data_IF_159242998962
#
_entry.id   IF_159242998962
#
_cell.length_a   1.000
_cell.length_b   1.000
_cell.length_c   1.000
_cell.angle_alpha   90.00
_cell.angle_beta   90.00
_cell.angle_gamma   90.00
#
_symmetry.space_group_name_H-M   'P 1'
#
loop_
_entity.id
_entity.type
_entity.pdbx_description
1 polymer ?
#
# COMPACT_ATOMS: atom_id res chain seq x y z
N UNK A 1 13.78 11.72 32.67
CA UNK A 1 13.06 10.56 31.81
C UNK A 1 11.99 10.38 32.44
N UNK A 2 11.21 10.14 33.38
CA UNK A 2 10.04 9.16 33.70
C UNK A 2 9.01 10.70 33.74
N UNK A 3 9.41 11.69 34.00
CA UNK A 3 8.92 13.31 34.20
C UNK A 3 8.80 13.82 32.68
N UNK A 4 9.55 13.52 31.67
CA UNK A 4 9.22 13.96 30.25
C UNK A 4 8.09 12.79 29.54
N UNK A 5 8.05 11.32 30.05
CA UNK A 5 7.34 10.53 29.47
C UNK A 5 5.91 11.06 30.25
N UNK A 6 5.60 11.65 31.32
CA UNK A 6 4.43 12.04 31.88
C UNK A 6 3.69 13.01 30.97
N UNK A 7 4.82 14.41 30.81
CA UNK A 7 4.55 15.50 30.03
C UNK A 7 3.94 14.89 28.63
N UNK A 8 4.14 13.98 27.92
CA UNK A 8 3.96 13.75 26.52
C UNK A 8 2.85 13.02 26.92
N UNK A 9 2.46 12.49 28.10
CA UNK A 9 0.98 11.69 28.28
C UNK A 9 -0.23 12.64 28.67
N UNK A 10 0.87 14.00 29.26
CA UNK A 10 -0.35 14.74 29.37
C UNK A 10 -0.93 16.14 28.45
N UNK A 11 0.18 15.91 27.56
CA UNK A 11 -0.41 16.87 26.45
C UNK A 11 -1.66 16.32 25.48
N UNK A 12 -1.83 15.08 25.44
CA UNK A 12 -2.74 14.16 24.66
C UNK A 12 -4.30 13.37 25.52
N UNK A 13 -5.36 13.94 25.69
CA UNK A 13 -5.97 13.56 26.10
C UNK A 13 -6.45 12.02 25.89
N UNK A 14 -5.68 10.60 26.16
CA UNK A 14 -6.19 9.00 25.53
C UNK A 14 -7.59 8.64 26.26
N UNK A 15 -8.69 8.07 25.42
CA UNK A 15 -9.57 7.45 25.78
C UNK A 15 -9.39 6.49 26.17
N UNK A 16 -9.50 5.96 27.28
CA UNK A 16 -9.70 4.14 27.59
C UNK A 16 -10.64 3.28 27.17
N UNK A 17 -11.49 4.13 26.96
CA UNK A 17 -12.50 3.00 26.15
C UNK A 17 -12.74 3.08 24.19
N UNK A 18 -11.42 4.03 24.12
CA UNK A 18 -11.13 4.20 22.40
C UNK A 18 -10.17 3.15 22.07
N UNK A 19 -10.44 1.90 21.08
CA UNK A 19 -9.19 1.38 20.17
C UNK A 19 -7.94 1.72 19.98
N UNK A 20 -8.31 3.35 19.03
CA UNK A 20 -7.24 3.45 18.33
C UNK A 20 -6.61 4.23 18.82
N UNK A 21 -6.98 4.87 20.31
CA UNK A 21 -6.07 5.71 21.32
C UNK A 21 -5.31 4.65 22.05
N UNK A 22 -5.67 3.75 22.27
CA UNK A 22 -4.94 2.40 22.72
C UNK A 22 -3.91 1.76 21.70
N UNK A 23 -3.66 1.93 20.57
CA UNK A 23 -3.03 1.62 19.74
C UNK A 23 -1.79 2.86 19.65
N UNK A 24 -2.28 3.90 19.80
CA UNK A 24 -1.39 5.47 19.60
C UNK A 24 -0.48 5.20 20.99
N UNK A 25 -1.11 5.06 22.31
CA UNK A 25 -0.46 4.94 23.16
C UNK A 25 0.39 3.71 23.31
N UNK A 26 0.35 2.82 22.77
CA UNK A 26 0.92 1.44 22.79
C UNK A 26 2.15 2.13 21.68
N UNK A 27 1.85 2.79 20.85
CA UNK A 27 3.26 3.74 20.05
C UNK A 27 3.86 3.91 20.16
N UNK A 28 3.16 4.87 21.00
CA UNK A 28 4.54 6.14 22.09
C UNK A 28 5.24 5.62 23.00
N UNK A 29 4.45 4.30 24.00
CA UNK A 29 5.41 3.71 24.85
C UNK A 29 6.24 2.78 24.26
N UNK A 30 6.02 1.90 23.33
CA UNK A 30 7.36 1.28 22.71
C UNK A 30 8.26 1.78 22.39
N UNK A 31 8.96 0.97 23.07
CA UNK A 31 10.45 1.12 22.40
C UNK A 31 11.33 0.04 21.89
N UNK A 32 11.68 0.25 20.49
CA UNK A 32 12.55 -0.90 19.74
C UNK A 32 11.67 -1.15 18.71
N UNK A 33 12.00 -1.71 17.33
CA UNK A 33 11.82 -2.34 15.85
C UNK A 33 10.50 -2.47 15.86
N UNK A 34 9.31 -2.31 15.52
CA UNK A 34 8.07 -3.07 15.44
C UNK A 34 7.95 -4.50 14.20
N UNK A 35 9.25 -5.56 14.85
CA UNK A 35 9.07 -6.55 13.74
C UNK A 35 7.74 -7.16 14.03
N UNK A 36 6.97 -7.74 14.65
CA UNK A 36 5.76 -8.29 15.03
C UNK A 36 4.80 -8.16 14.31
N UNK A 37 4.64 -6.73 14.13
CA UNK A 37 3.31 -5.97 13.13
C UNK A 37 3.92 -5.95 12.18
N UNK A 38 5.05 -5.88 11.49
CA UNK A 38 5.55 -5.49 10.08
C UNK A 38 5.14 -7.25 9.91
N UNK A 39 5.92 -7.81 10.40
CA UNK A 39 5.93 -9.78 10.03
C UNK A 39 3.61 -9.77 9.69
N UNK A 40 2.80 -9.57 10.53
CA UNK A 40 1.66 -9.72 11.13
C UNK A 40 0.93 -8.96 8.95
N UNK A 41 1.42 -7.60 8.88
CA UNK A 41 0.81 -7.05 8.06
C UNK A 41 1.75 -7.88 6.61
N UNK A 42 2.97 -8.42 6.57
CA UNK A 42 3.84 -9.05 5.19
C UNK A 42 3.03 -10.20 5.30
N UNK A 43 2.23 -11.40 6.30
CA UNK A 43 1.83 -12.20 6.37
C UNK A 43 0.07 -12.23 5.79
N UNK A 44 -0.77 -11.13 6.24
CA UNK A 44 -1.83 -10.53 5.20
C UNK A 44 -1.82 -10.39 3.58
N UNK A 45 -0.76 -9.11 3.63
CA UNK A 45 -0.35 -9.28 2.41
C UNK A 45 -0.28 -10.50 1.13
N UNK A 46 0.57 -11.41 1.79
CA UNK A 46 1.03 -12.65 0.79
C UNK A 46 -0.30 -13.24 0.86
N UNK A 47 -0.79 -13.78 1.62
CA UNK A 47 -2.18 -14.72 1.90
C UNK A 47 -3.11 -13.77 0.62
N UNK A 48 -3.35 -12.54 0.73
CA UNK A 48 -3.94 -11.81 -1.05
C UNK A 48 -3.18 -12.04 -1.96
N UNK A 49 -2.03 -12.09 -2.04
CA UNK A 49 -1.01 -12.19 -3.26
C UNK A 49 -1.27 -13.74 -3.53
N UNK A 50 -0.67 -14.41 -2.81
CA UNK A 50 -1.04 -16.03 -3.63
C UNK A 50 -2.36 -16.22 -4.52
N UNK A 51 -3.11 -16.24 -4.09
CA UNK A 51 -4.32 -16.55 -5.16
C UNK A 51 -4.70 -16.18 -6.59
N UNK A 52 -3.98 -14.58 -6.76
CA UNK A 52 -3.64 -13.71 -8.14
C UNK A 52 -2.95 -14.87 -8.41
N UNK A 53 -1.53 -14.72 -8.30
CA UNK A 53 -0.10 -15.74 -8.91
C UNK A 53 -0.20 -17.02 -8.80
N UNK A 54 -0.89 -17.55 -8.10
CA UNK A 54 -0.72 -18.98 -8.42
C UNK A 54 -1.48 -19.37 -9.34
N UNK A 55 -2.60 -18.99 -9.84
CA UNK A 55 -3.47 -18.96 -11.49
C UNK A 55 -2.57 -18.99 -12.42
N UNK A 56 -1.89 -18.23 -12.42
CA UNK A 56 -0.80 -18.58 -14.09
C UNK A 56 -0.04 -19.22 -14.44
N UNK A 57 0.00 -20.25 -13.47
CA UNK A 57 0.87 -21.36 -14.28
C UNK A 57 -0.35 -22.59 -14.57
N UNK A 58 -1.08 -22.44 -14.19
CA UNK A 58 -2.08 -23.97 -14.13
C UNK A 58 -3.33 -23.67 -14.87
N UNK A 59 -3.74 -21.99 -15.16
CA UNK A 59 -5.20 -21.39 -15.87
C UNK A 59 -5.24 -22.10 -17.08
N UNK A 60 -4.33 -22.06 -17.94
CA UNK A 60 -4.50 -22.84 -19.17
C UNK A 60 -4.77 -24.42 -18.98
N UNK A 61 -4.34 -24.68 -18.48
CA UNK A 61 -4.68 -26.28 -18.40
C UNK A 61 -6.26 -26.76 -17.70
N UNK A 62 -6.49 -25.39 -16.37
CA UNK A 62 -7.84 -25.49 -16.10
C UNK A 62 -8.97 -25.17 -17.31
N UNK A 63 -8.57 -24.29 -17.98
CA UNK A 63 -9.39 -24.14 -19.31
C UNK A 63 -9.70 -25.76 -19.98
N UNK A 64 -8.54 -26.10 -20.56
CA UNK A 64 -8.03 -26.96 -21.16
C UNK A 64 -9.27 -28.18 -20.77
N UNK A 65 -9.47 -28.56 -19.32
CA UNK A 65 -9.59 -29.74 -18.45
C UNK A 65 -11.20 -29.58 -18.68
N UNK A 66 -11.90 -28.25 -18.33
CA UNK A 66 -12.96 -27.77 -18.68
C UNK A 66 -13.83 -28.27 -19.94
N UNK A 67 -12.87 -28.56 -20.99
CA UNK A 67 -13.34 -28.81 -22.16
C UNK A 67 -14.63 -27.76 -22.81
N UNK A 68 -14.09 -26.82 -22.55
CA UNK A 68 -15.63 -25.58 -22.80
C UNK A 68 -14.85 -25.18 -24.24
N UNK A 69 -13.99 -24.86 -24.56
CA UNK A 69 -12.91 -24.31 -25.79
C UNK A 69 -13.07 -25.66 -27.19
N UNK A 70 -13.86 -24.94 -28.14
CA UNK A 70 -13.98 -26.12 -28.86
C UNK A 70 -12.71 -26.24 -30.03
N UNK A 71 -12.17 -25.17 -29.78
CA UNK A 71 -10.46 -25.42 -30.58
C UNK A 71 -9.25 -24.88 -29.16
N UNK A 72 -8.28 -25.64 -29.36
CA UNK A 72 -7.02 -24.97 -28.66
C UNK A 72 -6.88 -23.70 -28.14
N UNK A 73 -6.59 -22.82 -29.78
CA UNK A 73 -7.10 -21.63 -29.79
C UNK A 73 -7.84 -20.51 -29.21
N UNK A 74 -9.06 -21.25 -28.93
CA UNK A 74 -9.50 -20.58 -28.12
C UNK A 74 -9.64 -20.52 -26.43
N UNK A 75 -8.38 -21.26 -25.97
CA UNK A 75 -8.53 -21.94 -24.59
C UNK A 75 -7.95 -20.46 -23.96
N UNK A 76 -6.94 -19.53 -24.34
CA UNK A 76 -6.19 -17.89 -24.20
C UNK A 76 -7.69 -17.28 -23.83
N UNK A 77 -8.41 -17.26 -24.46
CA UNK A 77 -9.50 -16.29 -24.65
C UNK A 77 -10.52 -16.81 -23.48
N UNK A 78 -10.92 -17.94 -23.30
CA UNK A 78 -11.83 -18.60 -21.97
C UNK A 78 -10.85 -18.06 -20.96
N UNK A 79 -9.82 -18.52 -20.55
CA UNK A 79 -8.54 -18.03 -19.45
C UNK A 79 -8.48 -16.55 -19.09
N UNK A 80 -8.70 -15.67 -19.98
CA UNK A 80 -8.47 -14.29 -19.68
C UNK A 80 -10.00 -13.94 -18.85
N UNK A 81 -11.09 -14.33 -19.18
CA UNK A 81 -12.38 -14.26 -18.54
C UNK A 81 -12.17 -14.73 -17.28
N UNK A 82 -11.86 -15.86 -17.17
CA UNK A 82 -11.51 -16.39 -15.68
C UNK A 82 -10.15 -15.29 -14.90
N UNK A 83 -9.25 -15.10 -15.65
CA UNK A 83 -8.67 -13.79 -15.15
C UNK A 83 -9.27 -12.66 -14.61
N UNK A 84 -9.71 -12.22 -15.67
CA UNK A 84 -10.25 -10.75 -15.42
C UNK A 84 -11.89 -10.49 -14.32
N UNK A 85 -12.43 -11.79 -14.23
CA UNK A 85 -13.34 -12.04 -13.22
C UNK A 85 -13.11 -11.63 -11.97
N UNK A 86 -12.03 -11.85 -11.73
CA UNK A 86 -11.19 -11.46 -10.10
C UNK A 86 -11.16 -10.29 -9.82
N UNK A 87 -10.10 -9.46 -10.99
CA UNK A 87 -9.95 -8.25 -11.06
C UNK A 87 -11.17 -7.07 -10.77
N UNK A 88 -12.42 -7.55 -11.71
CA UNK A 88 -13.59 -6.95 -12.25
C UNK A 88 -14.35 -7.04 -10.27
N UNK A 89 -14.28 -7.94 -9.67
CA UNK A 89 -14.50 -8.29 -8.48
C UNK A 89 -14.05 -6.97 -7.68
N UNK A 90 -12.56 -7.06 -7.86
CA UNK A 90 -11.75 -6.23 -7.06
C UNK A 90 -11.88 -4.99 -7.14
N UNK A 91 -12.06 -4.30 -8.37
CA UNK A 91 -12.39 -2.82 -8.90
C UNK A 91 -13.83 -2.68 -8.30
N UNK A 92 -14.67 -3.54 -8.16
CA UNK A 92 -16.54 -2.65 -7.95
C UNK A 92 -16.10 -2.64 -6.73
N UNK A 93 -15.60 -3.29 -5.66
CA UNK A 93 -15.81 -3.47 -4.05
C UNK A 93 -14.36 -2.37 -3.67
N UNK A 94 -12.99 -2.62 -3.80
CA UNK A 94 -12.35 -1.62 -3.71
C UNK A 94 -12.34 -0.36 -2.89
N UNK A 95 -12.99 0.11 -3.39
CA UNK A 95 -13.67 1.80 -2.89
C UNK A 95 -14.53 1.88 -1.73
N UNK A 96 -15.49 1.01 -1.87
CA UNK A 96 -16.40 0.32 -1.00
C UNK A 96 -15.95 -0.28 0.15
N UNK A 97 -14.89 -1.17 0.03
CA UNK A 97 -13.84 -1.85 1.10
C UNK A 97 -13.50 -0.73 1.97
N UNK A 98 -12.55 0.20 1.01
CA UNK A 98 -12.05 1.30 2.08
C UNK A 98 -12.67 1.74 2.87
N UNK A 99 -14.37 2.39 2.36
CA UNK A 99 -14.96 3.09 3.01
C UNK A 99 -15.71 2.64 4.30
N UNK A 100 -15.70 0.82 4.36
CA UNK A 100 -16.35 0.25 5.14
C UNK A 100 -15.01 -0.08 6.60
N UNK A 101 -13.97 -0.17 5.65
CA UNK A 101 -12.94 0.07 6.58
C UNK A 101 -12.72 1.02 7.68
N UNK A 102 -12.54 2.29 7.02
CA UNK A 102 -12.92 3.77 7.62
C UNK A 102 -13.88 3.78 8.70
N UNK A 103 -15.18 3.44 8.31
CA UNK A 103 -16.49 3.37 9.01
C UNK A 103 -16.75 1.97 10.20
N UNK A 104 -15.94 1.19 10.22
CA UNK A 104 -16.61 0.17 10.70
C UNK A 104 -14.82 -0.72 11.65
N UNK A 105 -13.91 0.17 11.19
CA UNK A 105 -12.63 -0.75 11.66
C UNK A 105 -11.84 -1.56 10.43
N UNK A 106 -10.57 -1.71 10.77
CA UNK A 106 -9.38 -2.22 9.48
C UNK A 106 -9.70 -3.30 10.04
N UNK A 107 -9.92 -4.08 11.29
CA UNK A 107 -9.61 -5.32 11.85
C UNK A 107 -10.86 -6.19 11.21
N UNK A 108 -11.95 -5.96 10.95
CA UNK A 108 -13.20 -6.81 10.80
C UNK A 108 -13.13 -6.55 8.88
N UNK A 109 -12.48 -6.00 8.35
CA UNK A 109 -12.34 -5.83 6.97
C UNK A 109 -11.50 -6.73 6.44
N UNK A 110 -10.39 -6.69 7.54
CA UNK A 110 -8.95 -7.89 7.19
C UNK A 110 -9.67 -8.91 7.43
N UNK A 111 -10.37 -9.24 8.41
CA UNK A 111 -11.11 -10.76 9.03
C UNK A 111 -11.91 -11.42 7.90
N UNK A 112 -12.31 -10.64 7.10
CA UNK A 112 -13.77 -10.64 6.55
C UNK A 112 -12.57 -11.22 5.18
N UNK A 113 -11.87 -10.23 4.63
CA UNK A 113 -10.99 -10.64 2.99
C UNK A 113 -9.94 -11.85 3.32
N UNK A 114 -9.53 -12.12 4.71
CA UNK A 114 -8.81 -13.46 4.66
C UNK A 114 -9.75 -14.49 4.72
N UNK A 115 -10.85 -14.31 5.22
CA UNK A 115 -11.92 -15.85 5.56
C UNK A 115 -12.46 -15.90 4.04
N UNK A 116 -12.49 -14.93 3.29
CA UNK A 116 -13.15 -14.68 2.35
C UNK A 116 -11.98 -15.57 0.99
N UNK A 117 -10.83 -15.89 1.14
CA UNK A 117 -9.99 -16.37 0.99
C UNK A 117 -9.60 -17.63 0.83
N UNK A 118 -10.11 -18.10 2.24
CA UNK A 118 -10.01 -19.44 2.52
C UNK A 118 -11.14 -20.51 2.08
N UNK A 119 -12.89 -19.45 1.89
CA UNK A 119 -13.74 -20.21 1.02
C UNK A 119 -13.51 -19.86 -0.18
N UNK A 120 -13.75 -19.62 -1.16
CA UNK A 120 -13.85 -19.24 -2.04
C UNK A 120 -12.67 -19.33 -3.59
N UNK A 121 -11.43 -19.34 -2.51
CA UNK A 121 -10.03 -20.35 -3.03
C UNK A 121 -10.51 -21.54 -2.85
N UNK A 122 -10.78 -22.14 -1.87
CA UNK A 122 -11.30 -23.88 -1.93
C UNK A 122 -12.37 -24.15 -2.75
N UNK A 123 -13.53 -22.92 -2.73
CA UNK A 123 -14.64 -23.55 -4.23
C UNK A 123 -14.02 -23.54 -5.19
N UNK A 124 -13.09 -22.72 -5.96
CA UNK A 124 -12.30 -22.15 -7.16
C UNK A 124 -11.41 -24.08 -6.97
N UNK A 125 -11.04 -24.46 -6.15
CA UNK A 125 -10.29 -25.55 -6.30
C UNK A 125 -11.06 -26.83 -6.55
N UNK A 126 -12.20 -26.50 -5.96
CA UNK A 126 -13.32 -27.92 -6.37
C UNK A 126 -14.52 -27.49 -8.10
N UNK A 127 -14.32 -26.44 -8.32
CA UNK A 127 -14.78 -26.26 -9.38
C UNK A 127 -14.60 -26.82 -10.63
N UNK A 128 -16.10 -27.43 -11.15
CA UNK A 128 -15.61 -28.69 -12.59
C UNK A 128 -16.23 -27.70 -13.93
N UNK A 129 -16.73 -26.68 -13.27
CA UNK A 129 -17.43 -25.96 -13.96
C UNK A 129 -16.89 -24.85 -14.64
N UNK A 130 -16.83 -24.23 -15.99
CA UNK A 130 -16.27 -22.82 -15.81
C UNK A 130 -17.13 -21.83 -15.84
N UNK A 131 -17.85 -21.85 -16.13
CA UNK A 131 -19.30 -20.88 -14.77
C UNK A 131 -19.20 -20.36 -13.63
N UNK A 132 -18.91 -22.31 -12.75
CA UNK A 132 -18.75 -21.77 -11.25
C UNK A 132 -17.13 -21.02 -11.02
N UNK A 133 -16.05 -21.45 -11.87
CA UNK A 133 -14.90 -21.19 -11.95
C UNK A 133 -14.93 -19.76 -12.03
N UNK A 134 -15.36 -18.94 -12.55
CA UNK A 134 -15.97 -17.35 -12.95
C UNK A 134 -16.30 -16.53 -11.68
N UNK A 135 -17.66 -17.55 -11.22
CA UNK A 135 -18.76 -16.82 -10.43
C UNK A 135 -17.40 -16.98 -8.61
N UNK A 136 -16.87 -17.95 -8.50
CA UNK A 136 -16.23 -18.09 -7.27
C UNK A 136 -15.09 -17.35 -7.38
N UNK A 137 -14.33 -16.87 -8.57
CA UNK A 137 -13.21 -15.89 -8.48
C UNK A 137 -14.02 -14.32 -8.83
N UNK A 138 -14.93 -13.89 -9.06
CA UNK A 138 -15.75 -12.66 -9.14
C UNK A 138 -16.38 -12.82 -7.52
N UNK A 139 -16.84 -13.46 -6.76
CA UNK A 139 -16.87 -13.39 -5.28
C UNK A 139 -15.44 -13.46 -4.46
N UNK A 140 -14.32 -14.29 -5.52
CA UNK A 140 -13.07 -13.91 -4.81
C UNK A 140 -12.75 -12.84 -4.43
N UNK A 141 -12.69 -11.84 -5.59
CA UNK A 141 -11.98 -10.69 -5.70
C UNK A 141 -12.92 -9.74 -5.23
N UNK A 142 -14.32 -9.64 -5.16
CA UNK A 142 -15.10 -8.97 -4.66
C UNK A 142 -14.78 -8.76 -2.98
N UNK A 143 -14.64 -9.84 -2.06
CA UNK A 143 -14.14 -9.65 -0.86
C UNK A 143 -13.21 -9.53 -0.37
N UNK A 144 -11.95 -9.31 -1.56
CA UNK A 144 -10.62 -9.91 -1.65
C UNK A 144 -9.82 -8.14 -1.82
N UNK A 145 -10.65 -6.90 -1.71
CA UNK A 145 -10.43 -5.71 -1.54
C UNK A 145 -9.64 -5.04 -0.60
N UNK A 146 -8.55 -5.63 -0.29
CA UNK A 146 -8.08 -5.40 1.18
C UNK A 146 -6.28 -4.27 1.21
N UNK A 147 -6.07 -4.36 -0.27
CA UNK A 147 -4.80 -3.74 -0.31
C UNK A 147 -4.66 -2.39 -0.03
N UNK A 148 -5.84 -1.52 -0.09
CA UNK A 148 -6.12 -0.53 0.25
C UNK A 148 -6.40 -0.03 1.90
N UNK A 149 -6.98 -0.95 2.46
CA UNK A 149 -6.71 -1.15 4.24
C UNK A 149 -5.34 -1.48 4.79
N UNK A 150 -4.83 -2.48 4.45
CA UNK A 150 -3.69 -2.78 4.78
C UNK A 150 -2.81 -1.79 4.74
N UNK A 151 -2.57 -1.11 3.84
CA UNK A 151 -1.14 -0.24 3.27
C UNK A 151 -1.97 0.98 4.56
N UNK A 152 -3.04 1.35 4.73
CA UNK A 152 -3.08 2.39 5.80
C UNK A 152 -3.05 1.66 7.13
N UNK A 153 -3.80 0.89 6.90
CA UNK A 153 -3.49 0.13 8.59
C UNK A 153 -1.92 -0.15 9.09
N UNK A 154 -0.94 -0.65 8.09
CA UNK A 154 0.59 -0.81 8.45
C UNK A 154 1.39 0.79 8.74
N UNK A 155 0.81 1.78 8.05
CA UNK A 155 0.97 3.39 8.78
C UNK A 155 0.65 3.39 9.78
N UNK A 156 -0.71 3.22 10.61
CA UNK A 156 -1.37 3.18 11.33
C UNK A 156 -1.22 2.54 12.39
N UNK A 157 -0.29 1.62 12.29
CA UNK A 157 0.41 0.59 13.48
C UNK A 157 1.62 0.41 13.87
N UNK A 158 2.58 1.31 12.71
CA UNK A 158 3.89 2.20 13.07
C UNK A 158 4.10 3.44 13.42
N UNK A 159 5.02 3.51 14.24
CA UNK A 159 5.51 4.79 14.43
C UNK A 159 5.81 5.48 13.06
N UNK A 160 5.91 6.88 13.02
CA UNK A 160 6.10 7.71 12.04
C UNK A 160 7.38 7.33 11.20
N UNK A 161 8.29 7.38 11.75
CA UNK A 161 9.93 7.04 11.43
C UNK A 161 9.66 5.39 10.91
N UNK A 162 9.35 4.99 10.75
CA UNK A 162 8.96 2.94 10.40
C UNK A 162 8.00 3.54 8.92
N UNK A 163 6.89 4.40 9.28
CA UNK A 163 6.07 4.32 8.07
C UNK A 163 6.43 3.86 6.82
N UNK A 164 7.71 4.29 6.34
CA UNK A 164 8.04 3.99 4.99
C UNK A 164 8.64 2.62 4.96
N UNK A 165 9.46 2.17 6.29
CA UNK A 165 9.71 0.67 6.23
C UNK A 165 7.96 -0.30 6.06
N UNK A 166 7.47 0.30 6.50
CA UNK A 166 5.40 -0.33 6.57
C UNK A 166 5.55 -0.52 4.93
N UNK A 167 5.42 0.27 4.69
CA UNK A 167 5.17 0.75 2.64
C UNK A 167 6.13 -0.03 2.09
N UNK A 168 7.35 -0.32 2.59
CA UNK A 168 8.26 -1.19 1.85
C UNK A 168 7.97 -2.64 1.84
N UNK A 169 7.51 -2.83 3.25
CA UNK A 169 7.24 -4.37 3.91
C UNK A 169 6.32 -4.97 3.07
N UNK A 170 5.09 -4.10 2.83
CA UNK A 170 3.67 -4.42 1.81
C UNK A 170 3.70 -4.75 0.82
N UNK A 171 4.97 -3.82 -0.28
CA UNK A 171 5.70 -3.99 -1.23
C UNK A 171 6.12 -5.07 -1.56
N UNK A 172 7.37 -5.21 -0.80
CA UNK A 172 8.48 -6.45 -0.70
C UNK A 172 7.06 -7.77 -0.93
N UNK A 173 6.77 -7.68 -0.10
CA UNK A 173 5.57 -8.99 -0.04
C UNK A 173 5.00 -9.29 -1.25
N UNK A 174 4.35 -8.50 -2.02
CA UNK A 174 4.21 -8.38 -3.26
C UNK A 174 4.79 -9.53 -4.20
N UNK A 175 5.82 -8.42 -4.59
CA UNK A 175 7.31 -9.21 -5.09
C UNK A 175 7.66 -10.75 -4.53
N UNK A 176 7.27 -11.35 -3.17
CA UNK A 176 7.66 -12.45 -2.77
C UNK A 176 6.40 -13.19 -3.14
N UNK A 177 5.20 -12.66 -2.96
CA UNK A 177 4.14 -13.49 -3.89
C UNK A 177 4.29 -14.31 -5.68
N UNK A 178 4.71 -12.98 -6.25
CA UNK A 178 5.26 -13.54 -7.17
C UNK A 178 6.50 -14.56 -7.48
N UNK A 179 6.94 -14.62 -6.58
CA UNK A 179 7.76 -16.20 -6.76
C UNK A 179 7.06 -17.43 -5.99
N UNK A 180 6.28 -17.18 -4.68
CA UNK A 180 5.80 -18.38 -3.98
C UNK A 180 4.56 -18.83 -5.07
N UNK A 181 3.95 -17.82 -5.09
CA UNK A 181 2.59 -18.54 -5.76
C UNK A 181 2.66 -19.12 -6.94
N UNK A 182 3.27 -18.66 -8.13
CA UNK A 182 3.80 -19.55 -9.45
C UNK A 182 4.31 -20.54 -9.05
N UNK A 183 5.50 -21.01 -8.45
CA UNK A 183 6.00 -22.00 -7.57
C UNK A 183 4.98 -22.99 -7.21
N UNK A 184 4.23 -22.42 -5.99
CA UNK A 184 2.45 -23.69 -5.54
C UNK A 184 2.14 -23.71 -6.95
N UNK A 185 1.41 -22.86 -7.48
CA UNK A 185 0.49 -23.12 -8.81
C UNK A 185 1.17 -24.45 -9.82
N UNK A 186 2.60 -24.17 -9.69
CA UNK A 186 3.09 -25.31 -10.66
C UNK A 186 3.34 -26.25 -10.67
N UNK A 187 3.76 -26.82 -9.48
CA UNK A 187 4.75 -27.73 -8.68
C UNK A 187 3.55 -28.45 -8.11
N UNK A 188 2.00 -28.06 -7.81
CA UNK A 188 0.93 -28.87 -7.19
C UNK A 188 0.12 -28.28 -7.69
N UNK A 189 0.22 -28.27 -9.24
CA UNK A 189 -1.02 -28.38 -10.48
C UNK A 189 -1.12 -29.83 -10.72
N UNK A 190 -2.36 -30.65 -10.91
CA UNK A 190 -1.93 -32.17 -12.03
C UNK A 190 -1.32 -32.95 -10.65
N UNK A 191 -1.55 -32.93 -9.63
CA UNK A 191 -0.65 -34.05 -8.89
C UNK A 191 -0.56 -35.10 -8.93
N UNK A 192 -1.91 -35.58 -9.32
CA UNK A 192 -2.11 -37.41 -10.07
C UNK A 192 -0.88 -37.43 -10.94
N UNK A 193 -0.77 -36.55 -12.15
CA UNK A 193 0.14 -36.88 -13.21
C UNK A 193 1.71 -36.40 -12.92
N UNK A 194 1.68 -35.98 -11.83
CA UNK A 194 3.11 -35.07 -11.62
C UNK A 194 3.72 -35.78 -10.69
N UNK A 195 2.95 -36.63 -9.97
CA UNK A 195 3.43 -37.74 -8.88
C UNK A 195 2.75 -38.78 -8.21
N UNK A 196 2.65 -39.75 -9.74
CA UNK A 196 1.92 -40.79 -9.63
C UNK A 196 1.65 -41.28 -8.56
N UNK A 197 3.25 -41.89 -7.90
CA UNK A 197 3.90 -42.90 -6.78
C UNK A 197 3.26 -42.46 -5.16
N UNK A 198 2.41 -40.78 -5.57
CA UNK A 198 1.57 -40.43 -4.21
C UNK A 198 0.28 -40.19 -4.25
N UNK A 199 0.23 -39.47 -5.38
CA UNK A 199 -1.07 -39.53 -5.75
C UNK A 199 -2.12 -40.13 -6.83
N UNK A 200 -2.75 -41.30 -6.81
CA UNK A 200 -3.72 -42.66 -7.74
C UNK A 200 -4.91 -41.00 -8.37
N UNK A 201 -4.85 -41.52 -9.41
CA UNK A 201 -5.99 -41.24 -10.28
C UNK A 201 -7.54 -41.32 -9.91
N UNK A 202 -7.40 -42.18 -8.84
CA UNK A 202 -9.05 -42.45 -8.34
C UNK A 202 -9.12 -41.70 -6.99
N UNK A 203 -7.94 -41.22 -6.97
CA UNK A 203 -8.13 -40.02 -5.50
C UNK A 203 -9.08 -38.78 -5.32
N UNK A 204 -9.37 -38.07 -4.88
CA UNK A 204 -9.86 -36.74 -4.33
C UNK A 204 -9.31 -35.83 -5.69
N UNK A 205 -7.64 -35.81 -5.61
CA UNK A 205 -6.87 -34.94 -6.20
C UNK A 205 -6.98 -35.56 -7.95
N UNK A 206 -7.30 -36.66 -7.91
CA UNK A 206 -7.16 -37.13 -9.11
C UNK A 206 -8.75 -36.40 -10.18
N UNK A 207 -9.77 -36.28 -9.58
CA UNK A 207 -11.43 -36.20 -9.67
C UNK A 207 -10.83 -34.29 -10.10
N UNK A 208 -10.41 -33.70 -8.88
CA UNK A 208 -9.95 -32.45 -8.72
C UNK A 208 -8.35 -31.97 -9.01
N UNK A 209 -7.75 -32.01 -9.68
CA UNK A 209 -6.57 -31.25 -10.12
C UNK A 209 -5.83 -29.97 -9.86
N UNK A 210 -7.20 -29.19 -9.74
CA UNK A 210 -6.00 -27.51 -9.51
C UNK A 210 -6.83 -27.77 -7.84
N UNK A 211 -7.13 -28.75 -7.13
CA UNK A 211 -7.29 -28.77 -5.54
C UNK A 211 -6.00 -28.50 -4.45
N UNK A 212 -5.33 -29.14 -4.89
CA UNK A 212 -3.95 -29.21 -4.05
C UNK A 212 -3.45 -27.80 -3.98
N UNK A 213 -2.76 -27.18 -4.94
CA UNK A 213 -2.43 -25.28 -5.08
C UNK A 213 -3.40 -24.90 -4.07
N UNK A 214 -4.72 -24.66 -4.32
CA UNK A 214 -5.75 -24.53 -3.80
C UNK A 214 -5.98 -24.47 -2.20
N UNK A 215 -6.03 -25.76 -1.85
CA UNK A 215 -5.65 -25.89 -0.41
C UNK A 215 -4.50 -25.48 0.49
N UNK A 216 -3.52 -25.59 -0.34
CA UNK A 216 -2.20 -24.81 0.08
C UNK A 216 -2.29 -23.68 0.67
N UNK A 217 -3.10 -22.85 -0.29
CA UNK A 217 -2.95 -21.38 -0.11
C UNK A 217 -4.11 -21.40 0.60
N UNK A 218 -5.00 -21.90 0.78
CA UNK A 218 -6.44 -22.45 2.27
C UNK A 218 -6.11 -22.15 3.53
N UNK A 219 -5.04 -23.17 3.35
CA UNK A 219 -4.40 -23.20 4.68
C UNK A 219 -3.65 -22.51 5.68
N UNK A 220 -2.40 -21.73 4.56
CA UNK A 220 -1.74 -20.44 4.71
C UNK A 220 -2.91 -19.49 5.16
N UNK A 221 -4.09 -19.44 4.36
CA UNK A 221 -4.80 -18.20 4.73
C UNK A 221 -5.55 -18.49 6.14
N UNK A 222 -6.12 -19.26 6.27
CA UNK A 222 -6.84 -20.17 7.53
C UNK A 222 -5.46 -19.80 8.80
N UNK A 223 -4.68 -19.92 8.61
CA UNK A 223 -2.97 -19.87 9.51
C UNK A 223 -3.28 -18.21 9.44
N UNK A 224 -3.17 -17.33 8.50
CA UNK A 224 -3.01 -15.54 8.27
C UNK A 224 -4.39 -15.64 9.70
N UNK A 225 -5.48 -15.67 9.09
CA UNK A 225 -6.92 -15.12 9.60
C UNK A 225 -6.94 -15.29 11.30
N UNK A 226 -6.10 -16.72 11.66
CA UNK A 226 -6.31 -16.77 12.92
C UNK A 226 -5.26 -16.21 13.67
N UNK A 227 -3.95 -15.90 13.18
CA UNK A 227 -3.23 -14.55 13.43
C UNK A 227 -3.92 -13.47 13.13
N UNK A 228 -5.14 -13.14 12.30
CA UNK A 228 -5.45 -11.65 12.13
C UNK A 228 -6.64 -11.42 13.08
N UNK A 229 -6.92 -13.11 13.85
CA UNK A 229 -7.35 -12.53 14.97
C UNK A 229 -7.25 -12.23 16.30
N UNK A 230 -5.76 -11.88 16.26
CA UNK A 230 -4.78 -10.96 17.33
C UNK A 230 -4.72 -9.94 17.01
N UNK A 231 -4.77 -9.21 15.70
CA UNK A 231 -4.47 -7.74 15.70
C UNK A 231 -5.12 -6.58 16.20
N UNK A 232 -4.82 -5.69 16.87
CA UNK A 232 -5.48 -4.69 17.85
C UNK A 232 -6.44 -3.60 16.20
N UNK A 233 -7.70 -3.21 16.68
CA UNK A 233 -8.30 -2.47 16.05
C UNK A 233 -7.43 -0.82 15.91
N UNK A 234 -7.51 -0.33 15.25
CA UNK A 234 -7.20 1.20 14.62
C UNK A 234 -8.14 2.72 14.70
N UNK A 235 -9.39 1.72 14.63
CA UNK A 235 -10.45 3.00 14.64
C UNK A 235 -10.36 3.73 15.80
N UNK A 236 -10.82 5.07 15.78
CA UNK A 236 -11.11 6.27 17.00
C UNK A 236 -12.52 6.38 16.37
N UNK A 237 -12.91 5.94 17.72
CA UNK A 237 -14.39 5.97 18.47
C UNK A 237 -14.89 7.03 19.43
N UNK A 238 -14.10 8.00 19.86
CA UNK A 238 -14.83 9.02 20.36
C UNK A 238 -15.04 9.52 19.84
N UNK A 239 -15.67 10.87 20.16
CA UNK A 239 -16.13 12.00 19.76
C UNK A 239 -14.67 13.06 20.37
N UNK A 240 -14.20 13.98 19.16
CA UNK A 240 -13.26 14.43 19.50
C UNK A 240 -14.12 15.88 20.11
N UNK A 241 -13.30 15.90 21.43
CA UNK A 241 -14.00 17.09 22.55
C UNK A 241 -14.10 18.64 22.15
N UNK A 242 -14.94 18.88 21.60
CA UNK A 242 -14.84 20.25 20.89
C UNK A 242 -14.15 21.41 21.38
N UNK A 243 -14.05 21.09 22.62
CA UNK A 243 -13.43 22.32 23.36
C UNK A 243 -11.80 22.21 23.04
N UNK A 244 -11.11 21.14 22.20
CA UNK A 244 -9.76 21.16 21.06
C UNK A 244 -10.40 21.77 19.59
N UNK A 245 -11.32 22.05 19.34
CA UNK A 245 -11.66 22.44 18.15
C UNK A 245 -12.04 23.70 17.75
N UNK A 246 -11.30 24.22 16.98
CA UNK A 246 -11.58 25.69 16.55
C UNK A 246 -12.69 25.71 15.79
N UNK A 247 -13.62 26.32 15.34
CA UNK A 247 -15.00 26.19 15.16
C UNK A 247 -15.04 26.00 13.49
N UNK A 248 -13.69 25.58 12.76
CA UNK A 248 -13.68 25.23 11.86
C UNK A 248 -14.12 23.07 11.45
N UNK A 249 -14.47 22.64 12.03
CA UNK A 249 -14.41 21.22 12.13
C UNK A 249 -15.83 20.51 11.65
N UNK A 250 -17.07 21.80 11.77
CA UNK A 250 -17.98 21.34 11.83
C UNK A 250 -18.06 21.48 10.58
N UNK A 251 -17.57 22.33 9.83
CA UNK A 251 -17.39 22.50 8.48
C UNK A 251 -16.54 21.75 7.56
N UNK A 252 -15.73 20.54 8.04
CA UNK A 252 -14.90 19.79 7.45
C UNK A 252 -15.79 18.40 7.10
N UNK A 253 -17.15 18.01 7.26
CA UNK A 253 -17.64 16.96 7.43
C UNK A 253 -18.80 17.69 5.66
N UNK A 254 -19.21 18.89 5.65
CA UNK A 254 -19.16 19.06 4.07
C UNK A 254 -18.45 19.66 3.07
N UNK A 255 -17.53 19.46 4.03
CA UNK A 255 -16.03 20.06 3.04
C UNK A 255 -15.81 18.38 2.35
N UNK A 256 -15.81 17.42 3.28
CA UNK A 256 -15.14 15.76 2.90
C UNK A 256 -15.77 14.95 1.89
N UNK A 257 -17.15 15.21 1.72
CA UNK A 257 -18.06 15.05 1.03
C UNK A 257 -17.86 16.22 -0.54
N UNK A 258 -17.55 17.09 -0.68
CA UNK A 258 -17.18 18.11 -1.97
C UNK A 258 -15.79 17.66 -1.80
N UNK A 259 -14.76 17.79 -1.43
CA UNK A 259 -13.49 17.12 -1.66
C UNK A 259 -13.39 16.10 -2.82
N UNK A 260 -14.06 14.69 -2.70
CA UNK A 260 -13.62 13.94 -3.43
C UNK A 260 -14.16 14.74 -4.75
N UNK A 261 -15.11 15.38 -5.18
CA UNK A 261 -14.96 15.80 -6.66
C UNK A 261 -13.99 17.08 -6.64
N UNK A 262 -13.17 17.42 -5.59
CA UNK A 262 -11.87 18.41 -5.87
C UNK A 262 -10.85 17.52 -5.55
N UNK A 263 -10.81 16.39 -5.70
CA UNK A 263 -9.44 15.24 -5.95
C UNK A 263 -9.12 15.24 -7.13
N UNK A 264 -10.49 14.51 -7.58
CA UNK A 264 -10.69 14.08 -9.27
C UNK A 264 -10.16 15.53 -10.20
N UNK A 265 -10.33 16.60 -9.68
CA UNK A 265 -9.77 17.73 -9.99
C UNK A 265 -8.21 18.23 -10.16
N UNK A 266 -7.56 17.58 -9.54
CA UNK A 266 -5.90 17.77 -9.36
C UNK A 266 -5.19 17.27 -9.96
N UNK A 267 -4.52 18.02 -11.10
CA UNK A 267 -4.35 17.63 -12.50
C UNK A 267 -2.87 16.90 -11.99
N UNK A 268 -2.21 17.20 -11.18
CA UNK A 268 -0.85 16.45 -10.69
C UNK A 268 -0.88 14.70 -10.09
N UNK A 269 -2.09 15.08 -9.63
CA UNK A 269 -2.91 13.81 -8.69
C UNK A 269 -3.32 12.39 -9.84
N UNK A 270 -4.13 12.99 -11.25
CA UNK A 270 -4.47 12.45 -12.01
C UNK A 270 -3.87 11.81 -13.12
N UNK A 271 -2.79 13.02 -13.00
CA UNK A 271 -1.72 12.24 -14.04
C UNK A 271 -0.90 11.09 -13.63
N UNK A 272 -0.42 11.09 -12.38
CA UNK A 272 0.00 10.21 -11.60
C UNK A 272 -0.78 8.64 -11.87
N UNK A 273 -2.22 9.13 -11.07
CA UNK A 273 -2.74 7.57 -11.12
C UNK A 273 -2.98 7.21 -13.36
N UNK A 274 -2.72 7.85 -13.82
CA UNK A 274 -2.76 7.85 -15.41
C UNK A 274 -2.03 7.14 -15.74
N UNK A 275 -0.56 7.40 -15.50
CA UNK A 275 0.81 6.38 -15.43
C UNK A 275 0.66 5.54 -14.81
N UNK A 276 -0.31 5.11 -13.85
CA UNK A 276 0.02 3.94 -12.55
C UNK A 276 -0.78 3.21 -13.30
N UNK A 277 -2.10 3.60 -13.94
CA UNK A 277 -2.99 2.34 -14.73
C UNK A 277 -2.50 1.99 -15.90
N UNK A 278 -1.61 2.92 -16.83
CA UNK A 278 -0.87 2.16 -18.18
C UNK A 278 0.30 1.43 -17.46
N UNK A 279 0.61 1.61 -16.49
CA UNK A 279 2.34 0.80 -16.32
C UNK A 279 1.45 -0.33 -15.30
N UNK A 280 0.58 -0.43 -14.57
CA UNK A 280 -0.57 -1.66 -14.14
C UNK A 280 -1.21 -2.40 -14.99
N UNK A 281 -1.65 -1.69 -16.63
CA UNK A 281 -2.43 -2.37 -17.23
C UNK A 281 -1.53 -3.17 -18.14
N UNK A 282 0.08 -2.61 -18.85
CA UNK A 282 0.48 -3.28 -18.88
C UNK A 282 1.68 -4.56 -18.56
N UNK A 283 1.93 -4.75 -16.96
CA UNK A 283 2.80 -5.23 -16.02
C UNK A 283 1.38 -6.46 -15.86
N UNK A 284 0.25 -6.07 -15.64
CA UNK A 284 -0.83 -7.34 -15.56
C UNK A 284 -0.73 -8.24 -17.38
N UNK A 285 -1.31 -7.64 -18.15
CA UNK A 285 -1.02 -8.07 -19.50
C UNK A 285 -0.16 -8.71 -19.96
N UNK A 286 1.33 -8.20 -19.76
CA UNK A 286 2.57 -9.03 -19.71
C UNK A 286 2.30 -10.43 -19.19
N UNK A 287 2.32 -10.21 -17.57
CA UNK A 287 2.03 -11.94 -16.81
C UNK A 287 1.12 -12.76 -17.08
N UNK A 288 -0.13 -12.43 -17.91
CA UNK A 288 -1.18 -13.20 -18.20
C UNK A 288 -1.22 -13.65 -19.45
N UNK A 289 -0.62 -13.20 -20.17
CA UNK A 289 -0.36 -13.22 -21.91
C UNK A 289 1.00 -14.03 -21.67
N UNK A 290 2.21 -14.03 -21.08
CA UNK A 290 3.16 -14.52 -20.83
C UNK A 290 2.78 -15.94 -20.61
N UNK A 291 2.36 -16.38 -19.58
CA UNK A 291 2.29 -17.41 -19.07
C UNK A 291 1.31 -18.53 -19.73
N UNK A 292 0.05 -17.89 -20.94
CA UNK A 292 -0.66 -18.60 -21.59
C UNK A 292 0.06 -18.51 -22.83
N UNK A 293 0.71 -17.84 -22.86
CA UNK A 293 1.38 -17.53 -24.58
C UNK A 293 2.61 -19.06 -24.14
N UNK A 294 3.28 -19.01 -23.23
CA UNK A 294 4.07 -20.28 -22.99
C UNK A 294 3.60 -21.81 -22.62
N UNK A 295 2.30 -21.95 -22.03
CA UNK A 295 1.62 -23.34 -21.87
C UNK A 295 1.06 -23.73 -23.24
N UNK A 296 0.47 -22.76 -24.28
CA UNK A 296 -0.12 -22.73 -25.54
C UNK A 296 1.22 -24.04 -26.69
N UNK A 297 0.51 -24.88 -27.36
CA UNK A 297 1.09 -25.70 -27.67
C UNK A 297 2.03 -24.98 -29.09
N UNK A 298 3.54 -25.77 -29.76
CA UNK A 298 4.49 -25.14 -30.44
C UNK A 298 3.62 -24.81 -31.63
N UNK A 299 2.29 -26.00 -32.13
CA UNK A 299 1.98 -25.32 -33.26
C UNK A 299 1.39 -24.03 -33.42
N UNK A 300 1.32 -23.31 -32.44
CA UNK A 300 0.05 -22.07 -32.66
C UNK A 300 1.55 -21.28 -32.06
N UNK A 301 2.49 -21.38 -31.99
CA UNK A 301 3.79 -19.95 -31.46
C UNK A 301 4.34 -20.34 -30.13
N UNK A 302 3.82 -21.05 -29.41
CA UNK A 302 4.09 -21.36 -27.99
C UNK A 302 5.11 -22.18 -27.69
N UNK A 303 5.12 -22.31 -26.69
CA UNK A 303 6.60 -22.64 -26.36
C UNK A 303 6.28 -24.49 -25.38
N UNK A 304 4.85 -24.98 -25.31
CA UNK A 304 4.32 -26.02 -24.80
C UNK A 304 4.54 -26.56 -23.64
N UNK A 305 4.80 -25.35 -22.43
CA UNK A 305 5.49 -25.45 -21.46
C UNK A 305 4.40 -26.49 -20.65
N UNK A 306 5.10 -27.22 -19.17
CA UNK A 306 4.30 -27.26 -18.43
C UNK A 306 3.71 -26.53 -17.44
N UNK A 307 3.17 -26.71 -16.29
CA UNK A 307 2.54 -25.79 -15.49
C UNK A 307 3.66 -25.96 -14.28
N UNK A 308 4.71 -26.73 -14.03
CA UNK A 308 5.59 -26.81 -13.25
C UNK A 308 6.56 -25.77 -14.07
N UNK A 309 7.04 -25.73 -15.10
CA UNK A 309 8.07 -25.18 -16.22
C UNK A 309 7.59 -23.72 -16.06
N UNK A 310 6.54 -23.19 -16.56
CA UNK A 310 6.22 -21.88 -16.62
C UNK A 310 6.38 -21.37 -15.03
N UNK A 311 6.17 -22.33 -13.66
CA UNK A 311 5.49 -21.91 -12.11
C UNK A 311 7.51 -21.58 -12.09
N UNK A 312 8.19 -22.43 -12.62
CA UNK A 312 9.68 -21.94 -12.39
C UNK A 312 9.98 -20.81 -13.19
N UNK A 313 9.82 -20.85 -14.17
CA UNK A 313 10.02 -19.19 -15.23
C UNK A 313 10.01 -17.96 -14.62
N UNK A 314 8.22 -18.24 -13.92
CA UNK A 314 7.88 -17.06 -13.27
C UNK A 314 8.76 -16.77 -11.66
N UNK A 315 8.95 -18.00 -11.11
CA UNK A 315 9.57 -17.73 -9.96
C UNK A 315 10.95 -17.69 -9.64
N UNK A 316 11.66 -17.59 -10.83
CA UNK A 316 13.25 -16.90 -11.17
C UNK A 316 13.29 -16.07 -11.84
N UNK A 317 12.49 -15.27 -12.39
CA UNK A 317 12.14 -14.26 -12.76
C UNK A 317 11.73 -12.91 -12.02
N UNK A 318 10.30 -13.54 -10.19
CA UNK A 318 10.33 -12.65 -9.39
C UNK A 318 11.76 -12.67 -8.56
N UNK A 319 12.16 -13.93 -8.38
CA UNK A 319 13.60 -13.91 -7.71
C UNK A 319 14.74 -12.54 -8.17
N UNK A 320 14.46 -13.01 -9.69
CA UNK A 320 15.50 -11.98 -10.19
C UNK A 320 14.96 -9.99 -10.29
N UNK A 321 13.49 -9.88 -10.32
CA UNK A 321 12.95 -8.75 -9.87
C UNK A 321 13.13 -8.12 -8.06
N UNK A 322 12.95 -9.26 -7.23
CA UNK A 322 13.37 -8.87 -5.40
C UNK A 322 14.53 -8.23 -5.89
N UNK A 323 16.01 -8.90 -6.39
CA UNK A 323 17.19 -8.94 -6.05
C UNK A 323 17.25 -7.55 -6.62
N UNK A 324 16.78 -6.87 -8.10
CA UNK A 324 16.84 -5.56 -9.01
C UNK A 324 15.99 -4.54 -7.69
N UNK A 325 14.79 -4.93 -6.96
CA UNK A 325 14.11 -4.09 -6.26
C UNK A 325 15.38 -3.56 -5.58
N UNK A 326 15.34 -4.51 -4.48
CA UNK A 326 16.45 -4.69 -3.00
C UNK A 326 18.01 -3.78 -3.75
N UNK A 327 18.07 -3.76 -4.48
CA UNK A 327 19.30 -3.31 -5.51
C UNK A 327 19.41 -1.96 -6.05
N UNK A 328 18.46 -1.72 -6.93
CA UNK A 328 17.77 -0.40 -7.43
C UNK A 328 17.59 0.54 -6.46
N UNK A 329 16.60 0.28 -5.80
CA UNK A 329 15.87 0.84 -5.27
C UNK A 329 16.19 1.95 -3.74
N UNK A 330 17.35 1.15 -3.67
CA UNK A 330 18.59 1.68 -2.34
C UNK A 330 19.48 2.96 -3.22
N UNK A 331 19.48 2.66 -4.45
CA UNK A 331 20.93 3.02 -5.24
C UNK A 331 19.71 4.26 -6.17
N UNK A 332 18.34 4.15 -6.54
CA UNK A 332 17.40 5.31 -6.75
C UNK A 332 17.03 6.49 -5.75
N UNK A 333 16.70 5.96 -4.39
CA UNK A 333 16.84 6.65 -3.19
C UNK A 333 17.97 7.86 -2.95
N UNK A 334 19.36 7.01 -3.09
CA UNK A 334 20.54 8.08 -2.70
C UNK A 334 20.73 8.66 -3.89
N UNK A 335 20.15 8.54 -5.37
CA UNK A 335 20.39 9.14 -6.36
C UNK A 335 18.87 10.81 -6.25
N UNK A 336 18.17 10.00 -5.96
CA UNK A 336 17.27 11.21 -5.60
C UNK A 336 17.36 12.19 -4.69
N UNK A 337 17.44 11.38 -3.29
CA UNK A 337 17.88 12.76 -2.24
C UNK A 337 18.97 12.91 -2.67
N UNK A 338 19.96 13.63 -3.35
CA UNK A 338 21.15 13.66 -4.31
C UNK A 338 20.60 14.90 -4.58
N UNK A 339 19.34 14.31 -5.78
CA UNK A 339 18.73 15.34 -6.60
C UNK A 339 17.89 16.30 -6.20
N UNK A 340 17.57 15.82 -4.56
CA UNK A 340 16.94 17.03 -3.77
C UNK A 340 17.76 17.92 -3.15
N UNK A 341 18.61 17.49 -2.74
CA UNK A 341 19.44 18.14 -2.49
C UNK A 341 20.20 19.25 -3.29
N UNK A 342 20.36 18.88 -4.40
CA UNK A 342 21.16 19.82 -5.29
C UNK A 342 20.13 21.08 -6.13
N UNK A 343 18.61 20.20 -5.88
CA UNK A 343 17.76 21.08 -6.10
C UNK A 343 17.22 21.95 -5.01
N UNK A 344 17.39 21.61 -4.01
CA UNK A 344 17.71 22.78 -2.76
C UNK A 344 18.69 23.86 -2.71
N UNK A 345 19.65 23.29 -3.42
CA UNK A 345 20.97 24.03 -3.03
C UNK A 345 20.85 25.02 -4.30
N UNK A 346 20.30 24.66 -5.46
CA UNK A 346 19.92 25.84 -6.83
C UNK A 346 18.87 27.05 -6.40
N UNK A 347 17.62 26.38 -5.49
CA UNK A 347 16.76 26.88 -5.39
C UNK A 347 17.11 28.09 -4.21
N UNK A 348 18.07 27.80 -3.31
CA UNK A 348 18.73 28.82 -1.98
C UNK A 348 19.44 29.36 -2.90
N UNK A 349 20.50 29.21 -3.59
CA UNK A 349 21.53 29.79 -4.36
C UNK A 349 21.07 30.89 -5.48
N UNK A 350 19.18 30.16 -6.00
CA UNK A 350 18.67 31.70 -6.17
C UNK A 350 17.94 32.55 -5.81
N UNK A 351 17.50 32.45 -4.98
CA UNK A 351 17.02 32.70 -3.41
C UNK A 351 17.88 34.19 -3.09
N UNK A 352 19.61 33.82 -2.82
CA UNK A 352 20.23 34.57 -2.32
C UNK A 352 20.70 35.12 -3.44
N UNK A 353 20.84 35.25 -4.77
CA UNK A 353 21.02 35.92 -5.66
C UNK A 353 20.73 37.03 -5.75
N UNK A 354 19.03 36.72 -6.67
CA UNK A 354 17.93 37.60 -5.68
C UNK A 354 17.66 38.70 -5.01
N UNK A 355 18.26 38.14 -3.83
CA UNK A 355 18.39 39.00 -2.49
C UNK A 355 19.68 40.27 -3.31
N UNK A 356 20.94 39.44 -3.01
CA UNK A 356 22.30 40.42 -3.37
C UNK A 356 21.68 41.61 -4.45
N UNK A 357 20.97 41.40 -5.55
CA UNK A 357 20.31 42.00 -6.78
C UNK A 357 19.09 43.11 -5.91
N UNK A 358 18.67 42.77 -5.38
CA UNK A 358 17.89 43.77 -4.43
C UNK A 358 18.68 44.90 -3.64
N UNK A 359 19.71 44.38 -2.90
CA UNK A 359 20.72 45.69 -2.18
C UNK A 359 21.07 46.14 -3.56
N UNK A 360 21.71 45.77 -4.41
CA UNK A 360 22.30 46.79 -5.48
C UNK A 360 21.58 47.17 -6.50
N UNK A 361 20.90 47.46 -6.66
CA UNK A 361 19.63 48.38 -7.10
C UNK A 361 19.75 49.90 -6.42
N UNK A 362 19.66 50.84 -7.46
CA UNK A 362 19.73 52.38 -7.11
C UNK A 362 18.09 52.54 -6.75
N UNK A 363 18.21 53.04 -5.38
CA UNK A 363 16.77 53.51 -5.09
C UNK A 363 16.49 55.40 -5.98
N UNK A 364 15.26 55.09 -6.72
CA UNK A 364 15.06 55.97 -7.43
C UNK A 364 13.27 56.05 -6.71
N UNK A 365 13.26 57.74 -6.12
CA UNK A 365 12.65 58.00 -5.38
C UNK A 365 10.84 58.23 -6.27
N UNK A 366 9.92 57.53 -5.95
CA UNK A 366 8.47 57.50 -6.39
C UNK A 366 7.66 58.82 -5.84
N UNK A 367 7.60 59.50 -6.46
CA UNK A 367 6.25 60.85 -6.38
C UNK A 367 4.98 60.06 -6.28
N UNK A 368 4.25 60.19 -4.77
CA UNK A 368 2.87 59.85 -5.02
C UNK A 368 1.88 59.59 -5.56
N UNK A 369 1.25 58.60 -4.54
CA UNK A 369 -0.40 59.04 -4.26
C UNK A 369 -0.71 58.33 -2.77
N UNK A 370 -1.31 59.12 -1.92
CA UNK A 370 -2.93 58.33 -0.67
C UNK A 370 -2.91 57.44 0.19
N UNK A 371 -2.45 58.04 1.30
CA UNK A 371 -3.23 57.82 2.56
C UNK A 371 -4.30 56.14 2.82
N UNK A 372 -3.86 56.21 4.10
CA UNK A 372 -3.08 55.70 5.53
C UNK A 372 -3.00 54.51 6.44
N UNK A 373 -1.46 54.92 6.61
CA UNK A 373 -0.53 53.56 7.44
C UNK A 373 -1.16 54.11 9.04
N UNK A 374 -2.63 53.91 9.22
CA UNK A 374 -2.17 54.15 11.28
C UNK A 374 -1.75 52.65 11.80
N UNK A 375 -0.90 52.21 12.60
CA UNK A 375 -0.07 50.87 12.82
C UNK A 375 1.46 50.73 13.26
N UNK A 376 2.16 51.07 12.28
CA UNK A 376 3.68 50.86 11.77
C UNK A 376 4.79 51.70 12.69
N UNK A 377 4.21 53.07 13.00
CA UNK A 377 5.40 53.73 13.67
C UNK A 377 5.36 53.38 15.03
N UNK A 378 4.49 52.70 16.04
CA UNK A 378 4.19 52.66 17.46
C UNK A 378 5.57 51.14 17.65
N UNK A 379 5.07 49.91 16.73
CA UNK A 379 6.21 48.71 17.18
C UNK A 379 7.68 49.16 16.58
N UNK A 380 8.23 50.21 15.81
CA UNK A 380 9.35 50.67 15.18
C UNK A 380 9.99 51.59 16.65
N UNK A 381 9.10 52.33 17.22
CA UNK A 381 9.95 52.82 17.93
C UNK A 381 9.80 52.22 19.33
N UNK A 382 9.18 51.02 19.86
CA UNK A 382 9.29 50.04 20.82
C UNK A 382 9.93 49.44 20.63
N UNK A 383 10.74 48.89 19.17
CA UNK A 383 11.77 48.10 19.14
C UNK A 383 13.10 48.80 19.21
N UNK A 384 12.79 49.91 18.88
CA UNK A 384 14.38 50.90 18.94
C UNK A 384 14.30 51.29 20.61
N UNK A 385 13.50 51.18 21.01
CA UNK A 385 13.84 51.42 22.52
C UNK A 385 14.21 50.18 23.62
N UNK A 386 13.55 49.25 23.20
CA UNK A 386 13.80 47.57 23.58
C UNK A 386 15.64 47.30 23.24
N UNK A 387 16.05 47.27 22.23
CA UNK A 387 17.35 47.57 22.18
C UNK A 387 18.49 48.25 22.63
N UNK A 388 17.72 49.23 22.67
CA UNK A 388 18.54 50.27 23.30
C UNK A 388 18.86 50.06 25.05
N UNK A 389 17.25 49.46 25.41
CA UNK A 389 17.72 49.14 27.10
C UNK A 389 18.30 47.72 26.81
N UNK A 390 18.03 47.04 26.04
CA UNK A 390 19.28 45.89 26.16
C UNK A 390 20.83 45.73 25.93
N UNK A 391 21.01 46.93 24.86
CA UNK A 391 22.55 47.64 24.65
C UNK A 391 22.53 48.24 26.23
N UNK A 392 22.40 48.73 26.75
CA UNK A 392 22.75 49.60 28.08
C UNK A 392 23.04 48.58 29.23
N UNK A 393 21.88 47.51 29.31
CA UNK A 393 22.05 46.57 30.18
C UNK A 393 23.11 45.62 30.10
N UNK A 394 23.78 45.41 29.05
CA UNK A 394 25.06 44.41 28.55
C UNK A 394 26.24 45.57 28.75
N UNK A 395 26.27 47.05 28.39
CA UNK A 395 27.17 47.73 28.79
C UNK A 395 27.39 47.90 30.66
N UNK A 396 26.49 47.63 30.97
CA UNK A 396 26.42 47.89 32.67
C UNK A 396 27.11 46.49 33.48
N UNK A 397 26.71 45.47 32.62
CA UNK A 397 27.03 43.75 32.89
C UNK A 397 28.72 43.56 32.79
N UNK A 398 28.90 44.23 31.32
CA UNK A 398 30.04 43.81 30.90
C UNK A 398 31.37 44.95 31.53
N UNK A 399 30.81 46.51 32.38
CA UNK A 399 31.46 46.78 33.47
C UNK A 399 31.59 46.30 34.93
N UNK A 400 30.76 45.31 35.19
CA UNK A 400 30.35 45.23 36.52
C UNK A 400 31.36 43.63 36.44
N UNK A 401 32.12 43.13 35.86
CA UNK A 401 32.97 42.24 35.40
C UNK A 401 34.02 42.10 35.31
N UNK A 402 34.71 43.69 35.32
CA UNK A 402 35.55 44.51 34.83
C UNK A 402 36.61 45.22 36.65
N UNK A 403 35.67 45.00 37.44
CA UNK A 403 35.78 45.15 39.05
C UNK A 403 35.48 44.40 39.75
#
# INVERSE_FOLDING_TARGET
MAEEYAECLLENKFHENCPGCKVDQMKRLRRGFPFSELLTVWLIVLCTALPISSLFPFLYFMIGDFNIAKKEEDIGFYAGFVGCSFMLGRTLTSVICGIVADRYGRKPVILIGTASVVIFNTLFGLSVNFWMAIITRFCLGSFNGLLGPIKAYAMETVRDEYQGLALSAVSTTWGIGLIIGPAMGGFLAQPAKQYPSLFSENSVFGKFPYLLPCLAISCFALLVTIISLRIPETLHNHKIDDDALSPDESFDAHKALNEKSSLLKNWPLISSIIVYCIFSLHDMAYTEIFSLWANSPRKYGGLGYSSADVGSVLAISGFGLLIFQLSLYSYADDCHRVTLLIGQAITRGFRDDRRRREVTSPQNPPNGCHRPRKGCGRERKQRRRKNREEEEEEEEEAERNKG
#
